data_IF_567135784290
#
_entry.id   IF_567135784290
#
_cell.length_a   1.000
_cell.length_b   1.000
_cell.length_c   1.000
_cell.angle_alpha   90.00
_cell.angle_beta   90.00
_cell.angle_gamma   90.00
#
_symmetry.space_group_name_H-M   'P 1'
#
loop_
_entity.id
_entity.type
_entity.pdbx_description
1 polymer ?
#
# COMPACT_ATOMS: atom_id res chain seq x y z
N UNK A 1 -11.60 17.27 -0.30
CA UNK A 1 -11.47 17.06 1.10
C UNK A 1 -10.91 16.02 0.75
N UNK A 2 -9.52 15.65 1.28
CA UNK A 2 -7.97 14.98 1.18
C UNK A 2 -8.95 13.62 1.87
N UNK A 3 -9.34 13.63 2.76
CA UNK A 3 -10.36 12.27 3.34
C UNK A 3 -11.01 11.22 1.82
N UNK A 4 -11.38 11.67 1.04
CA UNK A 4 -12.16 11.23 0.18
C UNK A 4 -11.69 10.64 -0.43
N UNK A 5 -10.13 11.06 -1.02
CA UNK A 5 -8.77 10.86 -1.96
C UNK A 5 -9.14 9.39 -1.46
N UNK A 6 -8.26 9.34 -0.18
CA UNK A 6 -8.08 7.75 0.91
C UNK A 6 -9.00 6.54 0.50
N UNK A 7 -10.02 7.52 1.09
CA UNK A 7 -11.60 6.80 1.01
C UNK A 7 -11.64 6.18 -0.64
N UNK A 8 -11.78 6.65 -1.41
CA UNK A 8 -11.51 6.36 -3.05
C UNK A 8 -10.80 4.82 -3.15
N UNK A 9 -9.33 5.38 -2.69
CA UNK A 9 -8.70 4.15 -3.17
C UNK A 9 -8.54 3.25 -2.07
N UNK A 10 -9.08 3.47 -0.80
CA UNK A 10 -9.45 2.25 -0.39
C UNK A 10 -10.69 1.60 -0.75
N UNK A 11 -11.74 1.79 -1.28
CA UNK A 11 -12.79 1.44 -2.20
C UNK A 11 -12.30 0.70 -3.28
N UNK A 12 -11.55 1.14 -4.09
CA UNK A 12 -10.43 0.15 -5.07
C UNK A 12 -9.74 -0.97 -4.67
N UNK A 13 -9.37 -0.52 -3.55
CA UNK A 13 -8.17 -2.19 -3.09
C UNK A 13 -9.28 -3.24 -2.74
N UNK A 14 -10.95 -2.61 -2.51
CA UNK A 14 -11.30 -3.53 -1.71
C UNK A 14 -11.66 -4.08 -3.21
N UNK A 15 -12.40 -3.70 -4.45
CA UNK A 15 -12.64 -4.12 -5.50
C UNK A 15 -11.62 -5.27 -5.73
N UNK A 16 -10.26 -4.61 -5.42
CA UNK A 16 -8.84 -5.68 -6.43
C UNK A 16 -9.47 -6.79 -5.33
N UNK A 17 -9.25 -6.37 -3.86
CA UNK A 17 -9.96 -8.14 -3.16
C UNK A 17 -10.66 -8.51 -3.87
N UNK A 18 -11.84 -8.54 -4.94
CA UNK A 18 -12.77 -8.94 -5.04
C UNK A 18 -12.66 -9.95 -6.38
N UNK A 19 -11.63 -9.41 -7.10
CA UNK A 19 -11.10 -9.47 -8.50
C UNK A 19 -9.98 -11.00 -8.45
N UNK A 20 -10.79 -11.45 -9.31
CA UNK A 20 -9.81 -12.61 -9.73
C UNK A 20 -9.03 -12.39 -10.47
N UNK A 21 -8.65 -10.96 -11.31
CA UNK A 21 -7.28 -10.83 -12.11
C UNK A 21 -6.30 -9.71 -10.95
N UNK A 22 -6.40 -9.76 -9.78
CA UNK A 22 -5.69 -9.08 -8.64
C UNK A 22 -5.23 -10.09 -7.33
N UNK A 23 -5.16 -10.98 -7.38
CA UNK A 23 -5.49 -12.28 -6.50
C UNK A 23 -4.22 -11.79 -5.67
N UNK A 24 -3.17 -10.91 -6.21
CA UNK A 24 -1.93 -10.78 -5.40
C UNK A 24 -1.99 -9.45 -4.17
N UNK A 25 -3.70 -8.65 -4.21
CA UNK A 25 -3.85 -8.05 -3.52
C UNK A 25 -4.35 -8.61 -2.68
N UNK A 26 -5.13 -9.60 -2.65
CA UNK A 26 -5.82 -10.46 -1.36
C UNK A 26 -4.45 -10.89 -0.22
N UNK A 27 -3.75 -11.77 -1.46
CA UNK A 27 -2.54 -12.43 -0.81
C UNK A 27 -1.46 -11.25 0.55
N UNK A 28 -1.49 -10.11 -0.48
CA UNK A 28 -0.84 -9.31 0.63
C UNK A 28 -1.36 -8.52 1.92
N UNK A 29 -2.66 -8.59 1.77
CA UNK A 29 -3.46 -8.14 2.79
C UNK A 29 -3.33 -9.41 3.93
N UNK A 30 -3.53 -10.65 3.38
CA UNK A 30 -2.96 -11.41 4.03
C UNK A 30 -2.10 -11.98 4.67
N UNK A 31 -1.13 -11.42 4.01
CA UNK A 31 0.28 -11.45 4.61
C UNK A 31 0.55 -10.36 5.77
N UNK A 32 -0.24 -9.09 5.65
CA UNK A 32 -0.39 -8.04 6.18
C UNK A 32 -0.68 -8.48 7.41
N UNK A 33 -2.20 -8.86 7.60
CA UNK A 33 -2.41 -8.92 8.66
C UNK A 33 -1.81 -10.17 9.63
N UNK A 34 -1.33 -11.12 8.86
CA UNK A 34 -0.46 -12.41 9.89
C UNK A 34 0.48 -11.87 10.21
N UNK A 35 1.11 -10.50 9.77
CA UNK A 35 2.21 -9.97 10.11
C UNK A 35 2.00 -9.35 11.47
N UNK A 36 0.62 -9.16 11.88
CA UNK A 36 0.50 -8.80 13.11
C UNK A 36 -0.39 -6.67 12.75
N UNK A 37 -0.34 -6.83 11.27
CA UNK A 37 -1.25 -5.45 11.00
C UNK A 37 -2.95 -5.51 11.09
N UNK A 38 -3.08 -4.81 11.56
CA UNK A 38 -4.97 -4.52 11.38
C UNK A 38 -5.53 -4.33 10.60
N UNK A 39 -6.60 -4.93 9.86
CA UNK A 39 -6.95 -5.50 8.51
C UNK A 39 -7.66 -4.00 8.19
N UNK A 40 -7.37 -2.74 8.45
CA UNK A 40 -7.70 -1.36 8.14
C UNK A 40 -6.58 -0.92 7.80
N UNK A 41 -5.66 -0.99 8.72
CA UNK A 41 -4.08 -0.36 8.31
C UNK A 41 -3.58 -1.08 7.32
N UNK A 42 -3.86 -2.31 7.57
CA UNK A 42 -3.22 -3.12 6.24
C UNK A 42 -3.71 -2.19 4.97
N UNK A 43 -4.88 -2.48 4.67
CA UNK A 43 -5.66 -2.13 3.60
C UNK A 43 -5.23 -0.40 3.15
N UNK A 44 -5.07 0.25 4.40
CA UNK A 44 -4.82 1.50 4.18
C UNK A 44 -3.13 1.70 3.21
N UNK A 45 -2.41 1.31 3.87
CA UNK A 45 -0.98 1.04 3.78
C UNK A 45 -1.22 0.31 1.99
N UNK A 46 -2.10 -0.78 1.75
CA UNK A 46 -1.92 -1.03 -0.05
C UNK A 46 -2.34 0.12 -0.64
N UNK A 47 -3.43 1.35 0.12
CA UNK A 47 -4.26 1.94 -0.66
C UNK A 47 -3.27 3.18 -1.05
N UNK A 48 -1.89 3.35 -0.09
CA UNK A 48 -1.29 4.10 -0.30
C UNK A 48 0.09 3.86 -1.26
N UNK A 49 0.37 2.82 -1.60
CA UNK A 49 0.76 2.07 -2.98
C UNK A 49 -0.11 2.15 -3.64
N UNK A 50 -1.13 2.07 -4.39
CA UNK A 50 -2.21 2.13 -5.15
C UNK A 50 -2.04 3.46 -5.40
N UNK A 51 -2.09 4.60 -4.77
CA UNK A 51 -2.35 5.87 -4.78
C UNK A 51 -1.15 6.74 -5.36
N UNK A 52 0.33 5.87 -4.66
CA UNK A 52 1.41 6.24 -5.68
C UNK A 52 1.58 5.88 -6.78
N UNK A 53 1.24 4.52 -7.12
CA UNK A 53 1.25 4.64 -9.04
C UNK A 53 0.49 5.12 -9.39
N UNK A 54 -0.80 5.10 -9.37
CA UNK A 54 -1.93 6.33 -9.79
C UNK A 54 -1.13 7.78 -10.13
N UNK A 55 -0.25 8.13 -9.31
CA UNK A 55 0.30 9.03 -9.58
C UNK A 55 1.43 9.20 -10.18
N UNK A 56 2.31 8.05 -10.31
CA UNK A 56 3.16 7.68 -11.55
C UNK A 56 2.55 8.16 -13.01
N UNK A 57 1.00 7.26 -13.29
CA UNK A 57 0.68 7.08 -14.13
C UNK A 57 0.29 8.24 -14.88
N UNK A 58 -0.44 9.34 -13.67
CA UNK A 58 -0.46 11.01 -14.54
C UNK A 58 0.42 11.82 -14.86
N UNK A 59 1.99 11.44 -13.82
CA UNK A 59 2.91 12.74 -13.66
C UNK A 59 4.13 12.02 -15.54
N UNK A 60 3.93 10.11 -15.62
CA UNK A 60 4.49 10.15 -16.49
C UNK A 60 4.09 10.06 -17.76
N UNK A 61 2.63 9.97 -18.00
CA UNK A 61 1.90 10.12 -18.68
C UNK A 61 1.70 8.47 -19.33
N UNK A 62 2.29 7.38 -18.29
CA UNK A 62 2.27 5.79 -18.97
C UNK A 62 0.94 5.36 -18.43
N UNK A 63 0.92 3.89 -19.14
CA UNK A 63 -0.43 3.17 -18.41
C UNK A 63 0.12 2.72 -16.99
N UNK A 64 -1.06 2.07 -16.25
CA UNK A 64 -0.92 1.34 -15.14
C UNK A 64 0.30 0.08 -15.24
N UNK A 65 1.18 0.48 -14.40
CA UNK A 65 2.24 -0.86 -14.14
C UNK A 65 2.11 -1.54 -13.28
N UNK A 66 1.50 -2.61 -13.51
CA UNK A 66 1.01 -3.60 -12.11
C UNK A 66 2.31 -4.13 -11.93
N UNK A 67 3.15 -4.58 -12.40
CA UNK A 67 4.63 -4.96 -11.55
C UNK A 67 5.60 -4.39 -10.77
N UNK A 68 5.56 -2.80 -10.96
CA UNK A 68 5.80 -1.83 -9.91
C UNK A 68 4.76 -1.77 -9.03
N UNK A 69 3.58 -1.78 -9.65
CA UNK A 69 2.42 -2.20 -7.94
C UNK A 69 2.75 -3.12 -7.16
N UNK A 70 2.74 -4.53 -7.85
CA UNK A 70 3.39 -5.74 -7.12
C UNK A 70 4.27 -5.51 -6.49
N UNK A 71 5.25 -4.70 -6.90
CA UNK A 71 6.93 -4.63 -6.35
C UNK A 71 6.63 -3.81 -4.98
N UNK A 72 5.52 -2.62 -4.94
CA UNK A 72 5.60 -1.76 -3.63
C UNK A 72 4.58 -2.70 -2.43
N UNK A 73 4.41 -3.46 -3.15
CA UNK A 73 3.14 -4.28 -2.31
C UNK A 73 3.99 -5.07 -1.47
N UNK A 74 4.93 -5.75 -2.52
CA UNK A 74 6.13 -6.56 -1.68
C UNK A 74 6.70 -6.30 -1.08
N UNK A 75 6.75 -4.50 -0.76
CA UNK A 75 7.91 -4.05 0.56
C UNK A 75 6.96 -3.89 1.82
N UNK A 76 5.91 -4.18 1.81
CA UNK A 76 5.06 -4.06 3.04
C UNK A 76 5.39 -4.98 3.74
N UNK A 77 4.74 -4.71 4.97
CA UNK A 77 4.53 -3.31 5.69
C UNK A 77 5.61 -2.08 5.93
N UNK A 78 4.47 -1.25 5.54
CA UNK A 78 5.74 -0.05 5.55
C UNK A 78 6.91 0.35 6.97
N UNK A 79 8.03 0.19 7.34
CA UNK A 79 8.74 0.92 8.48
C UNK A 79 8.37 1.71 9.07
N UNK A 80 8.35 2.25 9.65
CA UNK A 80 7.87 3.52 10.46
C UNK A 80 9.50 4.16 10.90
N UNK A 81 8.89 3.76 11.35
CA UNK A 81 8.87 3.89 11.56
C UNK A 81 9.34 4.47 12.76
N UNK A 82 8.93 4.26 12.60
CA UNK A 82 9.08 4.03 12.97
C UNK A 82 9.70 4.80 13.70
N UNK A 83 9.33 4.60 13.43
CA UNK A 83 9.71 5.07 14.07
C UNK A 83 10.20 4.58 14.51
N UNK A 84 10.98 4.34 14.35
CA UNK A 84 11.49 4.34 14.70
C UNK A 84 11.92 4.50 14.87
N UNK A 85 12.46 4.82 15.40
CA UNK A 85 12.73 5.05 15.51
C UNK A 85 13.78 4.90 15.76
N UNK A 86 13.81 5.01 16.13
CA UNK A 86 14.74 5.51 15.37
C UNK A 86 15.45 5.42 15.95
N UNK A 87 15.61 5.46 15.97
CA UNK A 87 16.04 5.99 16.01
C UNK A 87 16.77 5.54 16.21
N UNK A 88 16.72 5.76 16.25
CA UNK A 88 17.12 5.43 16.25
C UNK A 88 17.16 5.57 16.01
N UNK A 89 17.63 5.83 16.13
CA UNK A 89 18.38 5.98 15.95
C UNK A 89 18.55 6.02 15.79
N UNK A 90 19.20 5.68 15.89
CA UNK A 90 19.59 6.18 15.49
C UNK A 90 20.65 6.51 16.10
N UNK A 91 20.71 6.80 16.32
CA UNK A 91 21.23 7.25 15.98
C UNK A 91 21.89 6.93 16.24
N UNK A 92 21.80 7.18 16.19
CA UNK A 92 22.50 7.35 16.29
C UNK A 92 23.00 7.51 16.57
N UNK A 93 23.06 7.37 16.71
CA UNK A 93 22.42 7.70 16.57
C UNK A 93 23.17 7.96 16.80
#
# INVERSE_FOLDING_TARGET
>A
MSDDLLSHLIEAVDQQLASPGTKYVAKTLDRLVKAGLDETEAKTQIAICLGEEMDQVLRKRRGFDEKSYRAALDELPMEDDGGEPDENSKEIS
#
